data_IF_428369215327
#
_entry.id   IF_428369215327
#
_cell.length_a   1.000
_cell.length_b   1.000
_cell.length_c   1.000
_cell.angle_alpha   90.00
_cell.angle_beta   90.00
_cell.angle_gamma   90.00
#
_symmetry.space_group_name_H-M   'P 1'
#
loop_
_entity.id
_entity.type
_entity.pdbx_description
1 polymer ?
#
# COMPACT_ATOMS: atom_id res chain seq x y z
N UNK A 1 14.46 2.40 17.83
CA UNK A 1 14.55 1.36 19.20
C UNK A 1 14.54 0.48 17.82
N UNK A 2 13.92 -1.18 18.63
CA UNK A 2 13.42 -1.89 17.31
C UNK A 2 12.54 -1.60 17.29
N UNK A 3 11.89 -2.18 15.23
CA UNK A 3 10.67 -1.87 15.21
C UNK A 3 9.52 -2.74 15.77
N UNK A 4 8.19 -2.72 16.10
CA UNK A 4 7.37 -3.48 16.96
C UNK A 4 7.29 -4.91 15.87
N UNK A 5 7.17 -5.96 16.68
CA UNK A 5 7.02 -7.49 16.18
C UNK A 5 5.56 -7.85 16.55
N UNK A 6 5.46 -8.91 15.89
CA UNK A 6 4.22 -9.86 16.22
C UNK A 6 4.02 -11.36 15.47
N UNK A 7 3.68 -12.30 15.97
CA UNK A 7 3.98 -13.52 15.84
C UNK A 7 2.95 -13.88 14.63
N UNK A 8 3.11 -14.92 14.06
CA UNK A 8 2.50 -15.30 12.91
C UNK A 8 1.20 -15.49 12.96
N UNK A 9 0.37 -14.97 12.17
CA UNK A 9 -0.66 -14.19 11.41
C UNK A 9 -0.99 -13.89 9.76
N UNK A 10 -1.85 -14.31 9.08
CA UNK A 10 -2.32 -13.99 8.05
C UNK A 10 -3.15 -12.64 7.82
N UNK A 11 -2.91 -11.36 7.34
CA UNK A 11 -3.11 -10.28 7.57
C UNK A 11 -4.63 -10.10 5.89
N UNK A 12 -4.78 -11.09 5.32
CA UNK A 12 -5.11 -11.20 4.12
C UNK A 12 -6.68 -12.36 4.06
N UNK A 13 -6.45 -13.06 5.37
CA UNK A 13 -7.88 -13.87 5.41
C UNK A 13 -8.92 -12.52 5.94
N UNK A 14 -10.12 -13.33 5.70
CA UNK A 14 -11.49 -12.19 6.07
C UNK A 14 -12.09 -12.03 7.90
N UNK A 15 -11.25 -13.15 8.24
CA UNK A 15 -10.98 -13.28 10.37
C UNK A 15 -10.55 -12.05 10.78
N UNK A 16 -9.65 -11.65 9.69
CA UNK A 16 -8.75 -10.46 10.41
C UNK A 16 -9.04 -9.23 9.77
N UNK A 17 -9.92 -9.32 9.29
CA UNK A 17 -10.65 -7.71 8.50
C UNK A 17 -10.50 -6.53 9.24
N UNK A 18 -11.27 -6.91 10.62
CA UNK A 18 -11.29 -5.77 11.84
C UNK A 18 -9.67 -5.14 12.18
N UNK A 19 -9.05 -5.85 11.77
CA UNK A 19 -7.91 -5.09 11.85
C UNK A 19 -7.42 -4.03 10.99
N UNK A 20 -8.05 -4.00 10.26
CA UNK A 20 -7.52 -2.70 9.31
C UNK A 20 -8.51 -1.41 9.01
N UNK A 21 -7.87 -0.65 8.80
CA UNK A 21 -8.13 0.83 9.12
C UNK A 21 -8.43 1.39 8.06
N UNK A 22 -9.79 1.78 7.78
CA UNK A 22 -10.60 2.43 6.51
C UNK A 22 -10.12 3.91 6.56
N UNK A 23 -9.36 4.55 5.49
CA UNK A 23 -9.07 5.39 4.66
C UNK A 23 -9.73 5.96 4.16
N UNK A 24 -9.55 7.17 3.13
CA UNK A 24 -10.34 8.16 2.22
C UNK A 24 -11.62 7.82 2.13
N UNK A 25 -13.14 7.93 2.85
CA UNK A 25 -14.02 7.61 2.86
C UNK A 25 -14.66 6.21 2.02
N UNK A 26 -13.97 5.14 2.84
CA UNK A 26 -13.84 3.58 2.90
C UNK A 26 -13.24 2.83 1.27
N UNK A 27 -12.63 3.72 0.45
CA UNK A 27 -12.32 3.09 -0.57
C UNK A 27 -10.62 2.27 -0.77
N UNK A 28 -10.26 3.06 0.54
CA UNK A 28 -8.91 2.33 0.89
C UNK A 28 -8.83 2.45 2.04
N UNK A 29 -8.13 1.23 2.57
CA UNK A 29 -7.82 0.77 3.62
C UNK A 29 -6.25 0.21 3.96
N UNK A 30 -5.75 0.60 5.32
CA UNK A 30 -4.44 0.64 5.73
C UNK A 30 -4.19 -0.45 6.94
N UNK A 31 -3.00 -1.12 6.89
CA UNK A 31 -2.73 -1.94 8.33
C UNK A 31 -0.90 -2.04 8.72
N UNK A 32 -0.96 -1.39 9.50
CA UNK A 32 0.23 -1.57 9.99
C UNK A 32 1.05 -2.73 10.16
N UNK A 33 1.82 -3.36 9.94
CA UNK A 33 2.42 -4.73 10.46
C UNK A 33 3.45 -4.35 11.20
N UNK A 34 4.31 -3.79 11.43
CA UNK A 34 5.27 -3.12 11.67
C UNK A 34 5.91 -1.53 11.90
N UNK A 35 6.45 -1.13 13.15
CA UNK A 35 6.68 -0.10 12.88
C UNK A 35 7.73 0.30 14.17
N UNK A 36 8.78 1.61 13.60
CA UNK A 36 9.81 1.98 14.68
C UNK A 36 9.34 3.34 15.08
N UNK A 37 8.90 3.51 16.20
CA UNK A 37 8.44 4.88 16.64
C UNK A 37 8.94 5.75 16.77
N UNK A 38 10.37 5.60 16.35
CA UNK A 38 11.51 6.80 16.53
C UNK A 38 11.68 7.44 15.54
N UNK A 39 12.13 6.32 14.31
CA UNK A 39 12.75 6.41 13.16
C UNK A 39 11.15 7.21 12.24
N UNK A 40 10.51 6.71 12.39
CA UNK A 40 8.96 6.73 11.07
C UNK A 40 9.06 5.45 10.52
N UNK A 41 10.14 4.73 10.65
CA UNK A 41 9.95 3.52 9.90
C UNK A 41 9.25 2.25 9.74
N UNK A 42 8.21 2.22 9.18
CA UNK A 42 7.32 1.06 8.69
C UNK A 42 7.02 -0.10 7.83
N UNK A 43 5.97 -0.90 8.02
CA UNK A 43 6.00 -2.10 7.06
C UNK A 43 4.33 -1.88 7.11
N UNK A 44 3.78 -2.25 5.94
CA UNK A 44 2.20 -1.29 6.03
C UNK A 44 1.58 -2.43 4.94
N UNK A 45 0.65 -3.10 4.89
CA UNK A 45 -0.34 -3.26 3.78
C UNK A 45 -1.59 -1.85 3.51
N UNK A 46 -1.51 -1.86 2.39
CA UNK A 46 -2.79 -0.78 1.99
C UNK A 46 -3.37 -1.46 0.81
N UNK A 47 -4.94 -1.67 1.34
CA UNK A 47 -5.96 -2.32 0.55
C UNK A 47 -6.70 -0.79 -0.02
N UNK A 48 -6.77 -1.47 -1.51
CA UNK A 48 -7.52 -0.60 -2.42
C UNK A 48 -8.77 -1.68 -2.82
N UNK A 49 -10.01 -1.23 -2.64
CA UNK A 49 -10.94 -1.75 -3.34
C UNK A 49 -11.40 -1.77 -4.66
N UNK A 50 -12.39 -2.38 -5.25
CA UNK A 50 -12.64 -2.02 -6.33
C UNK A 50 -13.04 -0.81 -6.50
N UNK A 51 -12.86 -0.12 -7.88
CA UNK A 51 -12.95 0.76 -8.23
C UNK A 51 -12.54 2.31 -7.45
N UNK A 52 -11.17 1.67 -6.53
CA UNK A 52 -11.13 2.77 -5.70
C UNK A 52 -10.17 3.97 -6.99
N UNK A 53 -10.01 5.20 -6.42
CA UNK A 53 -9.61 5.80 -7.48
C UNK A 53 -9.01 7.26 -7.06
N UNK A 54 -7.41 7.10 -6.72
CA UNK A 54 -6.71 8.65 -6.12
C UNK A 54 -6.39 9.73 -6.66
N UNK A 55 -6.94 9.99 -8.27
CA UNK A 55 -6.72 10.75 -8.95
C UNK A 55 -7.19 11.97 -8.09
N UNK A 56 -8.03 12.22 -6.94
CA UNK A 56 -8.20 13.56 -6.72
C UNK A 56 -7.17 14.32 -5.52
N UNK A 57 -6.34 13.11 -4.83
CA UNK A 57 -5.04 13.58 -4.52
C UNK A 57 -3.58 13.58 -5.24
N UNK A 58 -3.81 13.49 -6.21
CA UNK A 58 -2.36 13.78 -6.92
C UNK A 58 -1.51 12.58 -7.23
N UNK A 59 -0.95 12.93 -7.60
CA UNK A 59 0.75 11.53 -7.70
C UNK A 59 1.35 12.07 -6.04
N UNK A 60 2.07 11.41 -5.61
CA UNK A 60 2.70 11.26 -4.54
C UNK A 60 4.16 11.38 -4.98
N UNK A 61 5.16 11.49 -3.97
CA UNK A 61 6.69 11.74 -3.83
C UNK A 61 7.07 11.60 -2.75
N UNK A 62 8.73 10.93 -2.12
CA UNK A 62 8.69 10.85 -0.64
C UNK A 62 10.12 11.18 -0.66
N UNK A 63 10.77 11.70 0.65
CA UNK A 63 12.32 11.84 1.07
C UNK A 63 12.56 10.67 0.94
N UNK A 64 11.82 9.86 1.22
CA UNK A 64 12.89 8.29 1.96
C UNK A 64 12.55 7.03 0.67
N UNK A 65 13.47 6.43 0.82
CA UNK A 65 13.29 5.05 -0.46
C UNK A 65 11.65 4.43 -0.28
N UNK A 66 10.90 3.88 -1.04
CA UNK A 66 9.96 3.13 -0.66
C UNK A 66 10.13 1.51 -1.47
N UNK A 67 9.86 0.34 -0.69
CA UNK A 67 9.98 -0.68 -1.26
C UNK A 67 8.09 -1.47 -1.68
N UNK A 68 7.33 -1.68 -3.00
CA UNK A 68 6.59 -2.57 -2.90
C UNK A 68 6.09 -3.68 -3.52
N UNK A 69 5.26 -4.75 -2.57
CA UNK A 69 4.80 -5.78 -3.69
C UNK A 69 3.54 -5.83 -4.05
N UNK A 70 3.50 -5.97 -5.00
CA UNK A 70 1.49 -6.50 -5.10
C UNK A 70 1.24 -7.88 -4.31
N UNK A 71 0.68 -8.24 -3.70
CA UNK A 71 0.51 -8.75 -3.17
C UNK A 71 -0.92 -10.01 -3.74
N UNK A 72 -1.80 -9.16 -4.32
CA UNK A 72 -3.28 -9.20 -4.90
C UNK A 72 -3.77 -8.11 -5.92
N UNK A 73 -4.81 -8.38 -6.74
CA UNK A 73 -5.32 -8.09 -7.57
C UNK A 73 -4.08 -7.32 -8.57
N UNK A 74 -4.55 -6.00 -8.97
CA UNK A 74 -3.53 -5.13 -9.72
C UNK A 74 -3.93 -3.53 -9.57
N UNK A 75 -3.08 -2.27 -9.68
CA UNK A 75 -3.02 -1.45 -9.40
C UNK A 75 -2.15 -0.73 -11.00
N UNK A 76 -2.77 0.21 -11.10
CA UNK A 76 -2.44 1.19 -12.39
C UNK A 76 -2.05 2.21 -11.53
N UNK A 77 -0.51 2.33 -11.88
CA UNK A 77 0.46 3.67 -11.41
C UNK A 77 0.13 4.76 -12.64
N UNK A 78 0.09 6.16 -12.86
CA UNK A 78 -0.21 7.24 -13.57
C UNK A 78 0.94 7.88 -14.08
N UNK A 79 1.85 7.64 -13.25
CA UNK A 79 3.39 8.23 -13.93
C UNK A 79 4.31 7.30 -14.03
N UNK A 80 3.75 5.86 -14.41
CA UNK A 80 4.51 5.49 -15.26
C UNK A 80 3.41 4.42 -16.08
N UNK A 81 1.95 5.11 -16.10
CA UNK A 81 1.04 4.49 -17.42
C UNK A 81 1.68 3.04 -17.49
N UNK A 82 1.14 2.31 -16.33
CA UNK A 82 1.26 0.82 -16.65
C UNK A 82 0.22 0.48 -15.49
N UNK A 83 -0.21 -1.04 -15.69
CA UNK A 83 -0.41 -1.79 -14.55
C UNK A 83 0.74 -2.32 -13.70
N UNK A 84 0.45 -2.70 -12.02
CA UNK A 84 1.32 -3.49 -11.65
C UNK A 84 0.06 -4.39 -11.30
N UNK A 85 0.70 -5.76 -11.35
CA UNK A 85 0.35 -6.94 -10.90
C UNK A 85 0.69 -7.87 -9.88
N UNK A 86 -0.59 -8.73 -9.88
CA UNK A 86 0.23 -9.90 -8.66
C UNK A 86 1.51 -10.28 -8.77
N UNK A 87 2.59 -10.05 -7.68
CA UNK A 87 4.17 -10.18 -8.11
C UNK A 87 4.89 -9.39 -8.79
N UNK A 88 4.59 -8.09 -9.50
CA UNK A 88 5.09 -6.99 -9.37
C UNK A 88 6.00 -5.97 -8.33
N UNK A 89 7.23 -6.00 -7.98
CA UNK A 89 7.99 -5.68 -7.11
C UNK A 89 8.41 -4.38 -7.98
N UNK A 90 8.51 -2.88 -7.17
CA UNK A 90 9.42 -1.90 -6.93
C UNK A 90 10.19 -1.57 -5.90
N UNK A 91 11.23 -1.07 -6.05
CA UNK A 91 12.26 -0.29 -4.84
C UNK A 91 12.40 1.47 -5.70
N UNK A 92 11.32 2.23 -4.83
CA UNK A 92 11.38 3.53 -5.47
C UNK A 92 12.67 4.42 -4.78
N UNK A 93 13.58 5.16 -5.24
CA UNK A 93 14.59 5.52 -4.87
C UNK A 93 13.50 7.54 -3.97
N UNK A 94 13.79 7.76 -3.14
CA UNK A 94 13.50 9.15 -2.62
C UNK A 94 13.67 10.31 -3.84
N UNK A 95 12.10 10.87 -3.93
CA UNK A 95 11.92 11.42 -5.06
C UNK A 95 11.19 11.18 -5.93
N UNK A 96 11.15 9.84 -6.19
CA UNK A 96 10.41 9.38 -7.83
C UNK A 96 8.61 9.58 -7.17
N UNK A 97 8.62 10.04 -8.46
CA UNK A 97 6.81 10.66 -8.67
C UNK A 97 5.94 9.21 -8.96
N UNK A 98 4.83 9.04 -8.17
CA UNK A 98 4.17 7.82 -8.66
C UNK A 98 2.52 8.14 -8.34
N UNK A 99 1.73 7.60 -8.68
CA UNK A 99 0.59 7.12 -8.90
C UNK A 99 -0.28 8.70 -9.94
N UNK A 100 -0.94 9.31 -9.44
CA UNK A 100 -1.93 8.88 -9.09
C UNK A 100 -2.66 7.33 -9.29
N UNK A 101 -3.51 6.67 -8.58
CA UNK A 101 -3.48 4.93 -8.67
C UNK A 101 -4.64 4.67 -8.55
N UNK A 102 -5.67 4.08 -9.59
CA UNK A 102 -6.39 3.44 -9.67
C UNK A 102 -6.60 2.16 -10.01
N UNK A 103 -7.47 1.33 -9.28
CA UNK A 103 -7.58 -0.05 -9.56
C UNK A 103 -9.26 -0.41 -10.01
N UNK A 104 -9.62 -1.55 -10.49
CA UNK A 104 -10.66 -1.91 -11.26
C UNK A 104 -11.25 -3.70 -10.01
N UNK A 105 -9.94 -3.63 -9.85
CA UNK A 105 -10.42 -4.95 -8.49
C UNK A 105 -9.98 -4.35 -7.30
N UNK A 106 -10.26 -5.38 -6.09
CA UNK A 106 -9.19 -5.16 -5.10
C UNK A 106 -8.06 -5.58 -5.23
N UNK A 107 -6.92 -4.65 -4.99
CA UNK A 107 -5.72 -4.34 -4.71
C UNK A 107 -5.22 -4.69 -3.34
N UNK A 108 -3.86 -5.61 -3.09
CA UNK A 108 -3.37 -5.44 -1.75
C UNK A 108 -1.87 -5.15 -2.45
N UNK A 109 -1.73 -4.06 -1.67
CA UNK A 109 0.03 -3.79 -1.64
C UNK A 109 0.55 -3.75 -0.25
N UNK A 110 2.26 -4.32 -0.04
CA UNK A 110 2.63 -4.21 0.60
C UNK A 110 3.65 -3.11 0.51
#
# INVERSE_FOLDING_TARGET
MAKSTTTYWNPLIPENDDRWESIDNGLLEQLTLAIDEESGDYTRLTRFKPGADTSAFGAKSHEYPEEILILKGRLFDAAFNRWLETGDYASRPPGEIHGPFKTDVECIVL
#
